data_IF_242326051254
#
_entry.id   IF_242326051254
#
_cell.length_a   1.000
_cell.length_b   1.000
_cell.length_c   1.000
_cell.angle_alpha   90.00
_cell.angle_beta   90.00
_cell.angle_gamma   90.00
#
_symmetry.space_group_name_H-M   'P 1'
#
loop_
_entity.id
_entity.type
_entity.pdbx_description
1 polymer ?
#
# COMPACT_ATOMS: atom_id res chain seq x y z
N UNK A 1 -6.46 11.75 11.10
CA UNK A 1 -6.01 10.90 11.50
C UNK A 1 -5.15 11.50 12.62
N UNK A 2 -5.28 11.20 13.98
CA UNK A 2 -4.52 11.43 14.99
C UNK A 2 -3.94 10.17 15.67
N UNK A 3 -2.92 10.07 15.52
CA UNK A 3 -1.75 8.42 16.02
C UNK A 3 -1.44 8.91 17.96
N UNK A 4 -1.45 8.11 18.95
CA UNK A 4 -1.28 8.07 20.26
C UNK A 4 -0.03 7.38 19.98
N UNK A 5 1.19 8.22 21.07
CA UNK A 5 2.46 7.48 21.28
C UNK A 5 2.23 6.16 22.51
N UNK A 6 3.56 5.53 23.38
CA UNK A 6 3.17 4.48 24.47
C UNK A 6 2.70 4.88 25.44
N UNK A 7 3.21 6.57 25.14
CA UNK A 7 2.34 7.42 26.87
C UNK A 7 0.81 7.90 26.62
N UNK A 8 -0.16 7.72 25.48
CA UNK A 8 -0.95 7.85 25.07
C UNK A 8 -1.25 9.60 24.26
N UNK A 9 -0.28 10.47 24.12
CA UNK A 9 0.23 11.53 23.73
C UNK A 9 -0.31 11.49 22.24
N UNK A 10 -1.61 12.57 22.38
CA UNK A 10 -1.55 12.43 20.50
C UNK A 10 -0.82 13.23 19.91
N UNK A 11 -0.62 12.65 18.37
CA UNK A 11 0.13 13.42 17.28
C UNK A 11 -0.50 13.09 16.31
N UNK A 12 -0.97 14.45 15.31
CA UNK A 12 -1.24 13.73 14.05
C UNK A 12 -0.53 12.97 13.18
N UNK A 13 -1.29 12.09 12.23
CA UNK A 13 -0.48 11.14 12.01
C UNK A 13 0.10 11.63 10.55
N UNK A 14 0.20 12.65 9.98
CA UNK A 14 0.41 13.48 8.59
C UNK A 14 2.53 14.12 9.36
N UNK A 15 2.39 14.54 10.43
CA UNK A 15 3.34 14.65 11.55
C UNK A 15 4.09 14.12 11.32
N UNK A 16 4.02 12.53 11.47
CA UNK A 16 4.79 11.33 11.91
C UNK A 16 5.45 11.00 10.94
N UNK A 17 4.39 11.19 9.56
CA UNK A 17 4.94 10.71 8.32
C UNK A 17 5.64 11.61 7.61
N UNK A 18 5.48 12.97 8.04
CA UNK A 18 6.75 14.25 6.91
C UNK A 18 8.01 14.01 7.76
N UNK A 19 7.94 13.39 9.16
CA UNK A 19 8.88 13.79 10.14
C UNK A 19 10.16 12.70 9.62
N UNK A 20 9.25 11.71 9.43
CA UNK A 20 10.28 10.39 8.73
C UNK A 20 10.49 10.65 7.76
N UNK A 21 9.59 10.88 6.16
CA UNK A 21 10.36 11.69 5.00
C UNK A 21 11.38 12.43 5.12
N UNK A 22 11.54 13.65 6.07
CA UNK A 22 12.61 14.47 5.79
C UNK A 22 13.46 14.21 7.05
N UNK A 23 13.65 13.22 7.71
CA UNK A 23 14.39 12.62 8.24
C UNK A 23 15.52 11.60 7.23
N UNK A 24 14.44 11.17 5.92
CA UNK A 24 15.00 10.10 5.08
C UNK A 24 15.75 11.40 3.65
N UNK A 25 15.11 12.49 3.49
CA UNK A 25 15.74 13.85 3.31
C UNK A 25 17.15 14.12 3.12
N UNK A 26 16.59 14.55 4.61
CA UNK A 26 18.27 15.22 5.53
C UNK A 26 19.12 14.09 5.15
N UNK A 27 19.42 12.93 5.56
CA UNK A 27 20.14 11.96 5.20
C UNK A 27 21.08 11.52 3.78
N UNK A 28 20.57 11.68 3.16
CA UNK A 28 20.42 11.35 1.52
C UNK A 28 21.39 12.85 1.28
N UNK A 29 21.26 14.19 1.37
CA UNK A 29 21.44 15.35 1.74
C UNK A 29 22.96 15.36 2.34
N UNK A 30 22.67 15.17 3.76
CA UNK A 30 24.19 15.19 4.34
C UNK A 30 25.44 13.78 3.63
N UNK A 31 24.89 12.58 2.92
CA UNK A 31 25.39 11.81 2.19
C UNK A 31 25.76 12.49 1.01
N UNK A 32 25.27 12.95 0.17
CA UNK A 32 25.58 13.93 -1.12
C UNK A 32 26.77 14.99 -0.88
N UNK A 33 26.68 15.75 0.09
CA UNK A 33 27.28 17.06 0.59
C UNK A 33 28.73 16.38 0.65
N UNK A 34 28.90 15.10 1.68
CA UNK A 34 29.69 14.68 1.96
C UNK A 34 30.58 13.85 1.28
N UNK A 35 29.83 13.23 0.18
CA UNK A 35 30.75 13.02 -1.17
C UNK A 35 30.83 14.00 -1.91
N UNK A 36 30.69 15.01 -1.76
CA UNK A 36 31.39 16.51 -2.59
C UNK A 36 30.36 16.59 -4.49
N UNK A 37 29.54 15.87 -4.43
CA UNK A 37 28.81 15.34 -6.14
C UNK A 37 28.24 16.71 -6.48
N UNK A 38 27.97 17.83 -5.42
CA UNK A 38 27.35 18.83 -5.84
C UNK A 38 26.12 18.93 -6.08
N UNK A 39 25.42 18.49 -6.20
CA UNK A 39 24.09 18.08 -6.55
C UNK A 39 23.35 18.76 -5.19
N UNK A 40 22.29 19.72 -6.09
CA UNK A 40 20.98 20.73 -5.18
C UNK A 40 20.12 19.75 -4.80
N UNK A 41 19.13 19.97 -4.05
CA UNK A 41 18.12 19.82 -3.80
C UNK A 41 16.75 20.03 -4.80
N UNK A 42 16.98 20.60 -5.89
CA UNK A 42 16.26 20.95 -6.73
C UNK A 42 16.48 20.77 -7.78
N UNK A 43 17.73 19.82 -7.81
CA UNK A 43 17.89 18.76 -9.26
C UNK A 43 17.72 17.45 -8.58
N UNK A 44 16.85 16.91 -7.54
CA UNK A 44 16.82 16.01 -7.21
C UNK A 44 15.09 15.49 -7.61
N UNK A 45 14.56 14.40 -8.23
CA UNK A 45 13.36 13.77 -8.16
C UNK A 45 13.45 12.69 -7.54
N UNK A 46 12.21 13.05 -6.75
CA UNK A 46 11.55 12.33 -6.08
C UNK A 46 10.91 11.35 -6.11
N UNK A 47 11.04 9.99 -5.54
CA UNK A 47 9.70 8.94 -6.16
C UNK A 47 9.42 8.29 -4.97
N UNK A 48 8.35 8.55 -4.46
CA UNK A 48 7.51 8.04 -3.12
C UNK A 48 6.41 6.83 -3.89
N UNK A 49 7.50 5.55 -3.12
CA UNK A 49 6.52 4.31 -3.69
C UNK A 49 4.96 4.04 -2.36
N UNK A 50 3.84 3.57 -2.50
CA UNK A 50 2.89 3.79 -1.92
C UNK A 50 1.69 2.07 -2.58
N UNK A 51 1.61 1.22 -1.97
CA UNK A 51 0.78 -0.05 -1.92
C UNK A 51 0.09 -0.21 -3.17
N UNK A 52 -0.51 -0.80 -3.77
CA UNK A 52 -1.05 -1.04 -4.87
C UNK A 52 -3.01 -0.74 -4.55
N UNK A 53 -3.31 -1.45 -3.17
CA UNK A 53 -4.44 -1.77 -2.88
C UNK A 53 -4.66 -0.46 -2.10
N UNK A 54 -3.85 0.47 -1.83
CA UNK A 54 -4.36 1.46 -1.17
C UNK A 54 -5.21 2.76 -1.63
N UNK A 55 -6.17 3.14 -1.38
CA UNK A 55 -7.22 4.58 -1.65
C UNK A 55 -6.44 5.44 -2.55
N UNK A 56 -7.25 6.12 -3.17
CA UNK A 56 -6.89 7.44 -3.84
C UNK A 56 -6.06 8.13 -2.39
N UNK A 57 -6.76 8.62 -1.47
CA UNK A 57 -6.87 9.40 0.05
C UNK A 57 -5.77 8.98 0.29
N UNK A 58 -5.32 7.66 0.39
CA UNK A 58 -4.18 7.04 1.44
C UNK A 58 -2.94 7.70 0.74
N UNK A 59 -2.82 7.81 -0.64
CA UNK A 59 -1.81 8.21 -1.37
C UNK A 59 -1.61 9.65 -1.20
N UNK A 60 -3.22 10.11 -1.14
CA UNK A 60 -2.59 11.78 -1.07
C UNK A 60 -2.48 12.16 0.02
N UNK A 61 -2.53 11.68 0.85
CA UNK A 61 -2.27 11.56 2.40
C UNK A 61 -0.58 11.18 2.87
N UNK A 62 0.02 10.47 1.50
CA UNK A 62 1.27 10.49 1.36
C UNK A 62 2.11 11.54 0.77
N UNK A 63 1.56 11.88 -0.18
CA UNK A 63 1.77 13.57 -1.06
C UNK A 63 1.74 14.19 -0.40
N UNK A 64 1.14 15.30 0.80
CA UNK A 64 0.83 15.91 1.53
C UNK A 64 2.07 15.69 2.74
N UNK A 65 2.20 14.51 3.56
CA UNK A 65 3.31 14.05 4.32
C UNK A 65 4.55 14.52 3.55
N UNK A 66 5.16 13.72 2.32
CA UNK A 66 6.18 14.36 1.27
C UNK A 66 6.17 15.89 1.39
N UNK A 67 5.21 16.55 0.92
CA UNK A 67 4.82 18.05 0.18
C UNK A 67 5.58 18.88 2.19
N UNK A 68 5.02 18.20 2.59
CA UNK A 68 5.21 18.82 4.10
C UNK A 68 6.52 18.84 4.87
N UNK A 69 7.39 17.60 4.15
CA UNK A 69 8.53 17.52 4.69
C UNK A 69 9.87 18.17 4.62
N UNK A 70 9.06 18.97 3.04
CA UNK A 70 9.95 19.92 2.27
C UNK A 70 10.12 19.00 0.61
N UNK A 71 9.85 18.45 0.53
CA UNK A 71 10.14 17.65 -0.79
C UNK A 71 8.63 19.28 -2.15
N UNK A 72 9.47 19.65 -3.34
CA UNK A 72 8.71 20.22 -4.13
C UNK A 72 7.41 19.61 -4.80
N UNK A 73 6.62 20.05 -5.05
CA UNK A 73 5.28 19.05 -5.71
C UNK A 73 5.98 18.59 -7.30
N UNK A 74 6.30 19.55 -7.73
CA UNK A 74 7.10 19.78 -9.16
C UNK A 74 8.22 18.26 -9.12
N UNK A 75 8.78 17.97 -8.29
CA UNK A 75 10.03 17.29 -7.75
C UNK A 75 9.27 15.82 -7.14
N UNK A 76 8.12 15.64 -7.21
CA UNK A 76 7.74 14.79 -6.53
C UNK A 76 6.83 13.61 -7.37
N UNK A 77 7.00 12.48 -7.42
CA UNK A 77 5.97 11.71 -8.29
C UNK A 77 5.79 9.98 -7.08
N UNK A 78 4.43 9.78 -7.30
CA UNK A 78 3.98 9.01 -6.55
C UNK A 78 4.47 7.44 -7.32
N UNK A 79 4.58 6.35 -6.90
CA UNK A 79 4.71 5.22 -7.97
C UNK A 79 4.28 4.06 -6.87
N UNK A 80 2.89 2.78 -7.69
CA UNK A 80 2.73 2.10 -7.38
C UNK A 80 3.90 1.06 -7.04
N UNK A 81 4.54 0.22 -5.72
CA UNK A 81 5.26 -0.49 -5.25
C UNK A 81 4.98 -1.66 -6.27
N UNK A 82 3.96 -2.38 -7.39
CA UNK A 82 4.51 -3.57 -7.83
C UNK A 82 4.16 -3.06 -9.59
N UNK A 83 4.92 -2.10 -9.82
CA UNK A 83 4.90 -1.45 -10.51
C UNK A 83 6.29 -0.80 -10.63
N UNK A 84 7.06 -0.86 -9.44
CA UNK A 84 8.29 -0.53 -9.15
C UNK A 84 8.69 -1.67 -9.40
N UNK A 85 8.22 -2.85 -8.09
CA UNK A 85 9.07 -3.88 -8.42
C UNK A 85 9.47 -4.55 -9.69
N UNK A 86 8.23 -4.18 -10.83
CA UNK A 86 7.94 -5.16 -12.38
C UNK A 86 9.13 -4.44 -12.99
N UNK A 87 9.15 -3.42 -13.04
CA UNK A 87 10.57 -2.82 -13.83
C UNK A 87 11.43 -2.87 -13.30
N UNK A 88 12.06 -3.03 -11.91
CA UNK A 88 13.22 -3.59 -11.20
C UNK A 88 13.68 -4.70 -12.35
N UNK A 89 12.81 -5.98 -11.60
CA UNK A 89 12.64 -7.29 -12.49
C UNK A 89 12.79 -7.22 -14.02
N UNK A 90 12.52 -6.44 -15.05
CA UNK A 90 12.45 -6.35 -16.05
C UNK A 90 14.18 -6.38 -16.37
N UNK A 91 14.87 -5.34 -15.56
CA UNK A 91 16.39 -5.04 -15.77
C UNK A 91 17.52 -6.11 -14.95
N UNK A 92 16.88 -7.40 -14.42
CA UNK A 92 17.49 -7.80 -13.82
C UNK A 92 18.16 -9.24 -14.43
N UNK A 93 19.70 -9.31 -14.53
CA UNK A 93 20.23 -10.30 -15.11
C UNK A 93 19.74 -11.67 -14.76
N UNK A 94 19.59 -12.91 -15.13
CA UNK A 94 18.71 -14.27 -15.24
C UNK A 94 19.61 -15.18 -14.37
N UNK A 95 20.89 -14.17 -14.10
CA UNK A 95 21.88 -15.56 -12.76
C UNK A 95 21.57 -14.37 -11.50
N UNK A 96 20.64 -13.46 -11.12
CA UNK A 96 20.64 -13.01 -9.89
C UNK A 96 18.86 -13.01 -9.54
N UNK A 97 18.12 -14.10 -10.02
CA UNK A 97 17.12 -14.71 -9.86
C UNK A 97 17.22 -16.04 -9.62
N UNK A 98 16.99 -16.42 -8.05
CA UNK A 98 16.78 -17.38 -6.87
C UNK A 98 15.86 -18.33 -7.94
N UNK A 99 16.11 -19.75 -8.05
CA UNK A 99 14.82 -20.19 -8.71
C UNK A 99 14.93 -20.26 -10.56
N UNK A 100 16.06 -19.25 -10.90
CA UNK A 100 15.72 -19.56 -12.34
C UNK A 100 16.55 -20.30 -12.96
N UNK A 101 16.01 -21.86 -13.45
CA UNK A 101 16.88 -22.58 -13.98
C UNK A 101 17.40 -21.82 -15.37
N UNK A 102 18.39 -21.62 -16.55
CA UNK A 102 18.22 -21.33 -17.53
C UNK A 102 17.29 -20.73 -18.51
N UNK A 103 17.23 -19.72 -18.57
CA UNK A 103 15.85 -18.86 -19.70
C UNK A 103 14.38 -18.14 -18.33
N UNK A 104 15.21 -17.42 -18.02
CA UNK A 104 14.67 -16.23 -17.26
C UNK A 104 14.36 -15.20 -18.56
N UNK A 105 13.32 -15.41 -18.88
CA UNK A 105 13.20 -14.46 -20.62
C UNK A 105 11.48 -13.71 -20.14
N UNK A 106 11.50 -12.84 -19.06
CA UNK A 106 10.94 -11.64 -19.05
C UNK A 106 11.50 -10.63 -20.14
N UNK A 107 12.58 -10.52 -21.10
CA UNK A 107 12.28 -10.21 -22.12
C UNK A 107 11.20 -10.76 -23.64
N UNK A 108 10.56 -11.73 -22.86
CA UNK A 108 9.57 -11.77 -24.39
C UNK A 108 8.11 -11.23 -24.13
N UNK A 109 7.71 -10.72 -25.22
CA UNK A 109 6.77 -9.53 -25.33
C UNK A 109 5.50 -10.54 -25.06
N UNK A 110 4.19 -10.31 -24.34
CA UNK A 110 3.23 -11.32 -23.87
C UNK A 110 3.37 -12.50 -22.49
N UNK A 111 4.30 -12.07 -21.85
CA UNK A 111 5.00 -13.06 -20.63
C UNK A 111 3.67 -12.34 -19.46
N UNK A 112 3.01 -13.04 -18.80
CA UNK A 112 2.09 -12.88 -17.86
C UNK A 112 2.87 -13.41 -16.61
N UNK A 113 2.88 -12.24 -15.62
CA UNK A 113 3.50 -12.93 -14.47
C UNK A 113 2.82 -11.55 -12.92
N UNK A 114 2.90 -12.93 -11.96
CA UNK A 114 2.36 -12.46 -10.49
C UNK A 114 3.36 -11.53 -10.04
N UNK A 115 3.40 -10.69 -9.35
CA UNK A 115 3.91 -9.67 -8.34
C UNK A 115 3.75 -9.99 -7.09
N UNK A 116 4.58 -10.44 -6.10
CA UNK A 116 3.43 -10.73 -4.68
C UNK A 116 4.95 -10.19 -4.33
N UNK A 117 4.43 -8.52 -3.40
CA UNK A 117 4.71 -7.95 -2.37
C UNK A 117 4.89 -8.28 -1.20
N UNK A 118 5.82 -8.92 -0.70
CA UNK A 118 5.87 -9.46 0.75
C UNK A 118 6.39 -8.48 1.69
N UNK A 119 5.60 -7.37 2.20
CA UNK A 119 5.67 -6.62 2.84
C UNK A 119 6.21 -6.44 4.43
N UNK A 120 6.65 -5.61 5.58
CA UNK A 120 6.39 -5.38 6.94
C UNK A 120 4.66 -5.77 7.16
N UNK A 121 4.28 -4.83 6.63
CA UNK A 121 2.61 -4.90 7.05
C UNK A 121 1.94 -5.53 5.77
N UNK A 122 2.40 -5.22 5.19
CA UNK A 122 1.50 -5.93 3.90
C UNK A 122 1.76 -6.72 2.80
N UNK A 123 0.53 -7.69 2.47
CA UNK A 123 0.96 -8.09 1.43
C UNK A 123 0.27 -7.32 -0.40
N UNK A 124 0.84 -7.30 -1.15
CA UNK A 124 0.62 -6.87 -2.58
C UNK A 124 0.63 -7.37 -3.69
N UNK A 125 -0.76 -7.94 -3.86
CA UNK A 125 -0.41 -8.53 -5.39
C UNK A 125 -1.11 -8.07 -6.40
N UNK A 126 -0.32 -8.35 -8.03
CA UNK A 126 -0.67 -7.98 -8.87
C UNK A 126 -0.36 -8.57 -10.09
N UNK A 127 -0.70 -8.59 -11.19
CA UNK A 127 -0.27 -9.62 -12.37
C UNK A 127 0.12 -8.49 -13.22
N UNK A 128 1.16 -8.81 -13.93
CA UNK A 128 1.13 -7.90 -15.07
C UNK A 128 1.59 -8.84 -16.57
N UNK A 129 1.43 -7.99 -17.82
CA UNK A 129 1.47 -8.47 -18.53
C UNK A 129 2.63 -7.62 -19.15
N UNK A 130 4.44 -8.10 -19.92
CA UNK A 130 5.11 -7.49 -20.60
C UNK A 130 4.42 -6.87 -22.33
N UNK A 131 4.25 -5.77 -22.22
CA UNK A 131 4.00 -5.25 -23.72
C UNK A 131 5.70 -5.37 -24.52
N UNK A 132 5.27 -4.76 -26.14
CA UNK A 132 6.71 -4.47 -26.89
C UNK A 132 6.99 -3.04 -26.55
N UNK A 133 9.01 -2.88 -26.18
CA UNK A 133 9.41 -1.78 -25.83
C UNK A 133 9.63 -1.59 -24.28
N UNK A 134 9.34 -3.04 -23.45
CA UNK A 134 9.48 -2.90 -22.29
C UNK A 134 8.50 -2.39 -21.14
N UNK A 135 7.26 -2.12 -21.96
CA UNK A 135 5.74 -1.73 -21.08
C UNK A 135 5.37 -2.66 -20.16
N UNK A 136 4.79 -2.08 -19.46
CA UNK A 136 3.74 -3.22 -18.86
C UNK A 136 2.02 -2.52 -18.64
N UNK A 137 1.25 -3.82 -18.62
CA UNK A 137 -0.02 -3.77 -18.35
C UNK A 137 -0.42 -4.35 -17.17
N UNK A 138 -1.78 -4.15 -16.12
CA UNK A 138 -2.28 -4.53 -15.16
C UNK A 138 -3.16 -5.53 -16.03
N UNK A 139 -3.28 -7.27 -16.03
CA UNK A 139 -4.50 -7.89 -15.93
C UNK A 139 -5.07 -8.07 -15.29
N UNK A 140 -5.18 -7.98 -14.07
CA UNK A 140 -6.21 -8.13 -12.90
C UNK A 140 -6.27 -7.02 -11.73
N UNK A 141 -6.98 -6.72 -11.06
CA UNK A 141 -6.82 -5.92 -9.63
C UNK A 141 -6.19 -6.25 -8.84
N UNK A 142 -5.24 -5.17 -8.87
CA UNK A 142 -4.31 -5.23 -6.93
C UNK A 142 -5.09 -6.25 -6.27
N UNK A 143 -4.97 -6.88 -5.60
CA UNK A 143 -5.17 -7.86 -3.88
C UNK A 143 -4.08 -7.90 -2.97
N UNK A 144 -4.45 -7.66 -1.81
CA UNK A 144 -3.81 -7.80 -1.38
C UNK A 144 -4.97 -7.88 0.72
N UNK A 145 -3.84 -7.68 1.89
CA UNK A 145 -4.04 -7.83 3.22
C UNK A 145 -2.96 -7.26 3.93
N UNK A 146 -3.25 -7.78 5.36
CA UNK A 146 -2.71 -7.14 6.35
C UNK A 146 -1.72 -8.09 6.95
N UNK A 147 -1.04 -9.05 6.46
CA UNK A 147 -0.55 -9.93 7.14
C UNK A 147 0.78 -9.88 6.54
N UNK A 148 1.78 -9.24 6.61
CA UNK A 148 2.97 -8.95 6.31
C UNK A 148 3.96 -9.41 7.14
N UNK A 149 5.32 -9.72 7.29
CA UNK A 149 6.23 -10.09 8.28
C UNK A 149 5.91 -9.44 9.96
N UNK A 150 5.11 -8.27 10.43
CA UNK A 150 4.83 -7.46 11.52
C UNK A 150 3.76 -8.57 12.37
N UNK A 151 2.99 -9.32 11.19
CA UNK A 151 1.88 -10.14 12.09
C UNK A 151 2.90 -11.21 12.73
N UNK A 152 4.04 -11.75 12.39
CA UNK A 152 4.39 -12.61 13.36
C UNK A 152 5.57 -12.18 14.81
N UNK A 153 4.97 -10.96 14.43
CA UNK A 153 6.04 -9.84 15.87
C UNK A 153 4.94 -9.62 16.61
N UNK A 154 3.76 -9.51 15.83
CA UNK A 154 2.36 -9.49 17.04
C UNK A 154 2.10 -11.17 17.78
N UNK A 155 2.26 -12.01 16.86
CA UNK A 155 1.89 -13.54 17.30
C UNK A 155 2.92 -14.06 18.13
N UNK A 156 4.51 -13.20 17.83
CA UNK A 156 5.57 -13.69 19.16
C UNK A 156 5.49 -12.93 20.18
N UNK A 157 4.81 -11.64 20.41
CA UNK A 157 4.30 -10.84 21.71
C UNK A 157 3.38 -11.64 22.17
N UNK A 158 2.24 -12.00 21.13
CA UNK A 158 1.20 -12.54 22.08
C UNK A 158 1.96 -13.97 23.03
N UNK A 159 2.36 -15.07 22.20
CA UNK A 159 3.05 -16.14 22.88
C UNK A 159 3.94 -15.57 24.38
N UNK A 160 4.67 -14.53 24.36
CA UNK A 160 5.43 -13.72 25.64
C UNK A 160 4.14 -13.39 26.38
N UNK A 161 2.70 -13.22 25.95
CA UNK A 161 1.78 -12.22 26.74
C UNK A 161 1.37 -13.36 27.44
N UNK A 162 1.16 -14.86 27.11
CA UNK A 162 0.60 -15.64 27.30
C UNK A 162 1.26 -16.52 28.42
N UNK A 163 2.65 -16.10 28.78
CA UNK A 163 4.00 -16.62 29.70
C UNK A 163 3.64 -16.11 30.70
N UNK A 164 3.47 -14.14 30.69
CA UNK A 164 4.60 -13.65 31.33
C UNK A 164 2.55 -12.67 31.50
N UNK A 165 1.92 -12.84 31.38
CA UNK A 165 0.73 -11.68 30.94
C UNK A 165 0.86 -10.93 30.03
N UNK A 166 -0.56 -10.32 29.50
CA UNK A 166 -0.24 -8.73 29.02
C UNK A 166 -0.36 -7.74 29.65
N UNK A 167 -0.39 -7.75 30.86
CA UNK A 167 0.02 -6.60 31.56
C UNK A 167 1.35 -6.71 31.74
N UNK A 168 2.09 -7.23 32.22
CA UNK A 168 3.77 -7.14 32.30
C UNK A 168 4.41 -7.11 31.16
N UNK A 169 3.90 -7.56 30.06
CA UNK A 169 4.57 -7.29 28.15
C UNK A 169 4.29 -5.43 27.80
N UNK A 170 2.51 -5.04 28.88
CA UNK A 170 2.33 -3.18 28.56
C UNK A 170 3.49 -2.43 29.44
N UNK A 171 3.57 -3.12 30.67
CA UNK A 171 4.43 -2.97 31.91
C UNK A 171 5.85 -2.51 30.99
N UNK A 172 6.59 -3.46 30.62
CA UNK A 172 7.80 -3.50 29.97
C UNK A 172 7.62 -2.40 28.62
N UNK A 173 6.98 -2.34 28.02
CA UNK A 173 6.45 -1.27 26.91
C UNK A 173 6.95 0.19 27.40
N UNK A 174 5.87 0.13 28.24
CA UNK A 174 6.17 2.05 29.15
C UNK A 174 7.26 1.92 29.64
N UNK A 175 7.98 0.82 30.81
CA UNK A 175 8.52 1.84 32.08
C UNK A 175 10.06 1.27 31.46
N UNK A 176 10.48 0.25 30.56
CA UNK A 176 11.43 -0.53 29.90
C UNK A 176 11.46 -0.93 28.22
N UNK A 177 11.11 0.63 27.96
CA UNK A 177 11.35 0.42 26.22
C UNK A 177 12.48 0.03 25.76
N UNK A 178 13.46 0.84 26.07
CA UNK A 178 14.99 0.02 25.54
C UNK A 178 15.43 -0.87 25.77
N UNK A 179 14.68 -1.96 26.69
CA UNK A 179 14.99 -3.49 26.68
C UNK A 179 13.74 -4.11 25.78
N UNK A 180 12.56 -3.32 25.73
CA UNK A 180 11.27 -3.94 24.60
C UNK A 180 11.84 -3.50 23.38
N UNK A 181 12.84 -3.07 23.10
CA UNK A 181 13.34 -2.68 21.37
C UNK A 181 14.13 -3.52 21.51
N UNK A 182 15.37 -3.99 22.42
CA UNK A 182 16.31 -4.88 22.11
C UNK A 182 15.29 -6.44 21.74
N UNK A 183 14.76 -7.12 22.42
CA UNK A 183 13.97 -7.65 22.53
C UNK A 183 13.56 -7.58 21.12
N UNK A 184 12.66 -6.93 20.57
CA UNK A 184 11.99 -7.11 19.29
C UNK A 184 13.38 -6.88 18.09
N UNK A 185 14.66 -6.62 18.72
CA UNK A 185 15.53 -6.51 17.62
C UNK A 185 16.25 -7.78 17.37
N UNK A 186 16.55 -8.28 18.28
CA UNK A 186 16.64 -9.93 18.48
C UNK A 186 15.50 -10.88 18.15
N UNK A 187 14.49 -10.64 18.10
CA UNK A 187 13.57 -11.71 17.84
C UNK A 187 13.66 -10.68 15.91
N UNK A 188 13.26 -9.92 15.50
CA UNK A 188 13.70 -9.78 14.04
C UNK A 188 15.01 -10.45 13.65
N UNK A 189 15.83 -10.57 14.19
CA UNK A 189 17.09 -11.59 13.80
C UNK A 189 16.86 -12.69 13.59
N UNK A 190 16.44 -12.90 14.77
CA UNK A 190 16.15 -14.89 14.85
C UNK A 190 15.39 -15.30 13.47
N UNK A 191 13.92 -14.72 13.76
CA UNK A 191 12.83 -14.25 12.63
C UNK A 191 13.75 -14.63 11.43
N UNK A 192 14.37 -13.79 11.04
CA UNK A 192 14.91 -13.89 9.75
C UNK A 192 16.06 -15.32 9.24
N UNK A 193 16.16 -15.88 10.36
CA UNK A 193 16.89 -17.34 10.26
C UNK A 193 16.76 -18.26 9.91
N UNK A 194 15.40 -18.37 10.28
CA UNK A 194 14.53 -19.81 10.37
C UNK A 194 14.76 -20.28 9.38
N UNK A 195 14.83 -21.50 9.69
CA UNK A 195 14.78 -22.38 7.98
C UNK A 195 13.54 -23.63 8.12
N UNK A 196 13.25 -24.29 7.46
CA UNK A 196 12.12 -25.14 7.04
C UNK A 196 12.95 -26.45 7.88
N UNK A 197 14.24 -26.79 7.32
CA UNK A 197 15.19 -27.65 7.81
C UNK A 197 15.59 -27.74 9.49
N UNK A 198 15.16 -26.40 9.86
CA UNK A 198 15.71 -25.93 11.47
C UNK A 198 14.87 -27.49 12.34
N UNK A 199 15.61 -27.77 12.93
CA UNK A 199 15.68 -28.62 14.21
C UNK A 199 16.18 -28.37 15.51
N UNK A 200 15.22 -29.22 16.19
CA UNK A 200 16.07 -29.10 17.79
C UNK A 200 15.37 -28.29 18.12
N UNK A 201 16.63 -27.04 19.07
CA UNK A 201 16.46 -25.70 19.22
C UNK A 201 16.88 -24.58 18.83
N UNK A 202 15.99 -23.21 18.84
CA UNK A 202 16.42 -21.99 18.78
C UNK A 202 16.19 -21.42 19.67
N UNK A 203 17.60 -20.32 19.82
CA UNK A 203 18.04 -19.48 20.97
C UNK A 203 18.23 -18.15 20.57
N UNK A 204 17.59 -17.19 21.48
CA UNK A 204 17.09 -15.85 21.33
C UNK A 204 18.11 -15.70 22.42
N UNK A 205 18.74 -14.51 22.26
CA UNK A 205 19.34 -13.26 23.08
C UNK A 205 17.96 -12.82 23.95
N UNK A 206 17.43 -12.32 25.18
CA UNK A 206 16.83 -11.61 25.72
C UNK A 206 17.33 -10.87 27.39
N UNK A 207 16.81 -9.34 26.82
CA UNK A 207 16.80 -8.46 28.39
C UNK A 207 16.63 -9.23 29.83
N UNK A 208 17.70 -10.70 29.87
CA UNK A 208 16.81 -11.45 31.14
C UNK A 208 17.18 -10.63 32.08
N UNK A 209 18.05 -9.65 32.88
CA UNK A 209 18.10 -8.86 34.06
C UNK A 209 16.42 -8.23 34.33
N UNK A 210 16.11 -7.11 33.38
CA UNK A 210 14.91 -6.65 33.29
C UNK A 210 13.35 -7.63 33.14
N UNK A 211 13.38 -8.72 32.69
CA UNK A 211 12.27 -9.66 32.16
C UNK A 211 12.12 -10.02 33.92
N UNK A 212 13.14 -10.65 34.48
CA UNK A 212 13.61 -11.12 35.84
C UNK A 212 13.00 -10.64 37.17
N UNK A 213 13.43 -9.24 36.76
CA UNK A 213 13.22 -8.40 37.79
C UNK A 213 11.62 -7.96 37.75
N UNK A 214 11.01 -7.52 36.63
CA UNK A 214 9.57 -7.31 36.11
C UNK A 214 8.87 -8.80 36.81
N UNK A 215 9.42 -9.59 36.56
CA UNK A 215 8.55 -10.98 37.03
C UNK A 215 8.65 -11.02 38.45
N UNK A 216 9.87 -10.63 39.23
CA UNK A 216 10.06 -10.98 40.31
C UNK A 216 9.17 -9.95 41.58
N UNK A 217 8.83 -8.73 40.76
CA UNK A 217 8.43 -7.37 41.18
C UNK A 217 6.86 -7.59 41.20
N UNK A 218 6.15 -8.51 39.51
CA UNK A 218 4.70 -7.96 39.51
C UNK A 218 4.24 -9.35 39.39
N UNK A 219 4.64 -10.39 39.43
CA UNK A 219 4.58 -12.07 39.81
C UNK A 219 4.42 -13.21 40.92
N UNK A 220 5.97 -12.18 41.54
CA UNK A 220 6.04 -12.89 42.56
C UNK A 220 7.08 -14.34 42.76
N UNK A 221 7.65 -14.30 41.38
CA UNK A 221 8.12 -15.53 40.96
C UNK A 221 9.35 -15.19 39.98
N UNK A 222 10.44 -15.73 39.88
CA UNK A 222 11.59 -15.63 38.43
C UNK A 222 11.31 -16.14 37.37
N UNK A 223 11.88 -15.53 36.08
CA UNK A 223 11.23 -15.44 34.78
C UNK A 223 11.18 -17.15 34.43
N UNK A 224 11.94 -17.91 35.34
CA UNK A 224 12.01 -19.50 34.68
C UNK A 224 11.08 -19.88 35.46
N UNK A 225 10.20 -19.63 36.42
CA UNK A 225 9.69 -20.07 37.17
C UNK A 225 7.84 -19.66 36.34
N UNK A 226 7.70 -18.75 35.96
CA UNK A 226 6.54 -18.44 35.18
C UNK A 226 6.71 -19.00 33.96
N UNK A 227 7.78 -19.57 32.94
CA UNK A 227 8.06 -20.00 31.92
C UNK A 227 7.34 -21.56 32.37
N UNK A 228 7.99 -22.33 33.47
CA UNK A 228 7.45 -23.35 33.57
C UNK A 228 6.00 -23.28 34.09
N UNK A 229 5.46 -22.17 34.50
CA UNK A 229 4.37 -22.55 35.02
C UNK A 229 3.31 -22.28 33.71
N UNK A 230 4.10 -22.03 32.57
CA UNK A 230 3.30 -22.06 31.25
C UNK A 230 2.78 -22.90 30.33
N UNK A 231 1.51 -22.88 29.64
CA UNK A 231 1.49 -23.91 28.22
C UNK A 231 2.61 -24.23 27.55
N UNK A 232 3.95 -23.59 27.79
CA UNK A 232 4.77 -23.46 27.16
C UNK A 232 6.17 -24.51 27.87
N UNK A 233 6.25 -24.91 29.03
CA UNK A 233 7.15 -24.97 29.55
C UNK A 233 8.04 -26.54 29.04
N UNK A 234 7.47 -27.11 28.08
CA UNK A 234 8.08 -28.48 27.39
C UNK A 234 9.03 -27.69 26.23
N UNK A 235 8.60 -26.87 26.19
CA UNK A 235 8.66 -26.12 24.37
C UNK A 235 9.61 -24.32 24.51
N UNK A 236 9.74 -24.07 26.12
CA UNK A 236 10.98 -22.83 26.04
C UNK A 236 11.59 -23.13 27.30
N UNK A 237 12.42 -23.29 27.49
CA UNK A 237 13.43 -22.79 28.63
C UNK A 237 14.65 -21.98 28.75
N UNK A 238 15.34 -21.43 29.52
CA UNK A 238 16.00 -20.63 29.73
C UNK A 238 17.64 -21.21 29.61
N UNK A 239 18.42 -20.43 29.16
CA UNK A 239 20.04 -20.75 28.69
C UNK A 239 21.04 -19.50 28.97
N UNK A 240 21.37 -19.28 30.18
CA UNK A 240 21.47 -17.85 30.70
C UNK A 240 20.87 -17.16 30.60
N UNK A 241 21.17 -15.98 29.79
CA UNK A 241 20.73 -14.40 28.87
C UNK A 241 19.68 -15.22 27.59
N UNK A 242 19.61 -16.04 27.30
CA UNK A 242 18.70 -16.63 26.20
C UNK A 242 17.20 -17.73 26.61
N UNK A 243 16.12 -17.28 25.93
CA UNK A 243 15.31 -17.85 25.68
C UNK A 243 16.02 -18.99 24.35
N UNK A 244 15.29 -20.14 25.30
CA UNK A 244 15.33 -21.30 23.87
C UNK A 244 14.24 -21.98 23.79
N UNK A 245 13.79 -21.83 22.42
CA UNK A 245 12.36 -22.25 21.85
C UNK A 245 12.47 -23.46 21.07
N UNK A 246 11.76 -24.76 21.19
CA UNK A 246 11.89 -25.62 20.46
C UNK A 246 11.18 -24.77 18.89
N UNK A 247 12.29 -25.85 17.96
CA UNK A 247 11.91 -25.13 16.56
C UNK A 247 10.37 -25.70 16.15
N UNK A 248 10.05 -26.41 16.49
CA UNK A 248 8.26 -26.42 15.84
C UNK A 248 7.35 -25.30 16.48
N UNK A 249 7.65 -25.13 17.96
CA UNK A 249 7.28 -23.93 18.53
C UNK A 249 6.87 -22.81 17.61
N UNK A 250 8.80 -22.39 17.96
CA UNK A 250 9.24 -21.35 16.57
C UNK A 250 8.75 -21.15 15.87
N UNK A 251 8.62 -21.69 14.87
CA UNK A 251 7.85 -21.88 13.17
C UNK A 251 6.35 -21.94 13.58
N UNK A 252 5.95 -22.69 14.16
CA UNK A 252 3.96 -22.49 14.42
C UNK A 252 3.60 -20.87 14.36
N UNK A 253 5.05 -19.99 14.83
CA UNK A 253 4.35 -18.32 14.58
C UNK A 253 4.04 -17.69 13.19
N UNK A 254 4.84 -18.93 12.36
CA UNK A 254 4.37 -18.18 11.23
C UNK A 254 3.23 -18.49 10.20
N UNK A 255 2.49 -19.56 10.93
CA UNK A 255 1.55 -20.71 9.80
C UNK A 255 0.44 -19.56 9.89
N UNK A 256 -0.03 -19.07 10.14
CA UNK A 256 -1.09 -17.70 10.45
C UNK A 256 -1.21 -17.21 9.30
N UNK A 257 0.15 -16.38 9.06
CA UNK A 257 0.80 -15.33 8.49
C UNK A 257 0.95 -16.03 6.81
N UNK A 258 1.38 -17.18 6.84
CA UNK A 258 1.93 -18.10 5.97
C UNK A 258 0.25 -18.51 5.09
N UNK A 259 -0.51 -19.15 5.93
CA UNK A 259 -1.35 -19.91 5.68
C UNK A 259 -2.68 -18.45 4.96
N UNK A 260 -2.66 -17.18 5.50
CA UNK A 260 -3.61 -16.42 4.65
C UNK A 260 -2.80 -15.67 3.92
N UNK A 261 -1.56 -15.69 3.29
CA UNK A 261 -1.17 -15.30 2.12
C UNK A 261 -1.25 -16.31 1.29
N UNK A 262 -1.23 -17.66 1.57
CA UNK A 262 -1.50 -19.13 0.43
C UNK A 262 -2.96 -18.81 0.02
N UNK A 263 -3.70 -18.09 0.90
CA UNK A 263 -5.18 -17.99 0.72
C UNK A 263 -5.33 -16.99 -0.26
N UNK A 264 -4.77 -15.55 0.17
CA UNK A 264 -4.82 -14.42 -1.23
C UNK A 264 -4.53 -15.30 -2.05
N UNK A 265 -3.10 -16.23 -3.00
CA UNK A 265 -2.86 -16.41 -4.04
C UNK A 265 -3.83 -17.77 -3.96
N UNK A 266 -4.11 -18.58 -3.72
CA UNK A 266 -5.74 -19.13 -3.91
C UNK A 266 -6.42 -18.87 -4.97
N UNK A 267 -7.31 -17.59 -4.31
CA UNK A 267 -8.71 -16.40 -4.83
C UNK A 267 -7.61 -16.27 -6.06
N UNK A 268 -6.29 -15.29 -5.87
CA UNK A 268 -5.86 -15.06 -7.51
C UNK A 268 -6.04 -16.24 -8.39
N UNK A 269 -5.65 -17.37 -8.39
CA UNK A 269 -5.83 -18.37 -9.11
C UNK A 269 -6.90 -18.94 -9.29
N UNK A 270 -7.84 -18.76 -8.59
CA UNK A 270 -9.37 -19.46 -8.88
C UNK A 270 -10.25 -18.51 -9.89
N UNK A 271 -9.22 -16.94 -10.40
CA UNK A 271 -9.74 -16.56 -11.74
C UNK A 271 -9.48 -16.70 -12.52
N UNK A 272 -10.35 -17.44 -13.56
CA UNK A 272 -9.80 -17.60 -14.89
C UNK A 272 -8.92 -16.87 -15.71
N UNK A 273 -9.22 -16.07 -15.98
CA UNK A 273 -8.07 -14.87 -16.72
C UNK A 273 -6.81 -14.76 -16.10
N UNK A 274 -6.17 -15.12 -14.99
CA UNK A 274 -5.08 -16.05 -14.05
C UNK A 274 -4.53 -16.97 -13.68
N UNK A 275 -5.91 -18.04 -14.14
CA UNK A 275 -5.18 -19.31 -14.31
C UNK A 275 -4.02 -19.96 -15.00
N UNK A 276 -3.84 -19.25 -15.90
CA UNK A 276 -2.71 -19.61 -17.22
C UNK A 276 -0.87 -18.72 -16.63
N UNK A 277 -1.33 -17.86 -15.32
CA UNK A 277 -0.09 -16.95 -15.29
C UNK A 277 0.75 -18.37 -14.33
N UNK A 278 2.09 -18.54 -15.04
CA UNK A 278 2.93 -19.99 -14.68
C UNK A 278 4.11 -19.36 -13.60
N UNK A 279 3.93 -17.54 -13.37
CA UNK A 279 5.42 -17.39 -13.09
C UNK A 279 4.85 -16.68 -11.57
N UNK A 280 5.24 -16.38 -10.34
CA UNK A 280 5.34 -15.88 -9.29
C UNK A 280 6.81 -15.15 -9.09
N UNK A 281 6.82 -13.76 -8.81
CA UNK A 281 7.57 -13.03 -8.74
C UNK A 281 7.61 -12.48 -6.80
N UNK A 282 8.18 -12.81 -6.24
CA UNK A 282 8.29 -12.79 -4.58
C UNK A 282 8.90 -11.59 -4.19
N UNK A 283 8.97 -10.36 -3.97
CA UNK A 283 9.23 -9.26 -3.83
C UNK A 283 9.03 -8.65 -2.07
N UNK A 284 9.86 -8.13 -1.82
CA UNK A 284 9.59 -7.02 -0.38
C UNK A 284 10.36 -7.85 0.55
N UNK A 285 10.68 -7.11 2.01
CA UNK A 285 11.77 -7.84 3.03
C UNK A 285 11.04 -9.65 3.09
N UNK A 286 10.02 -9.35 3.50
CA UNK A 286 9.25 -10.73 3.62
C UNK A 286 9.35 -11.76 2.45
N UNK A 287 9.57 -11.42 1.46
CA UNK A 287 9.84 -12.70 0.42
C UNK A 287 11.26 -13.64 0.40
N UNK A 288 12.02 -12.88 1.73
CA UNK A 288 13.68 -13.62 2.22
C UNK A 288 13.18 -14.96 3.12
N UNK A 289 12.16 -14.74 3.65
CA UNK A 289 11.79 -15.81 4.88
C UNK A 289 11.52 -17.24 3.96
N UNK A 290 12.92 -18.37 5.00
CA UNK A 290 12.54 -19.44 3.76
C UNK A 290 11.50 -20.57 3.92
N UNK A 291 10.67 -20.10 5.76
CA UNK A 291 9.72 -20.80 5.32
C UNK A 291 8.40 -20.54 4.70
N UNK A 292 8.12 -19.12 4.39
CA UNK A 292 7.40 -18.79 3.43
C UNK A 292 7.74 -19.37 2.04
N UNK A 293 9.10 -18.83 1.38
CA UNK A 293 9.08 -19.33 0.42
C UNK A 293 8.94 -20.89 0.20
N UNK A 294 8.92 -21.72 1.04
CA UNK A 294 9.25 -23.12 1.15
C UNK A 294 7.31 -23.68 0.68
N UNK A 295 6.49 -22.84 1.49
CA UNK A 295 5.50 -22.87 1.44
C UNK A 295 4.71 -22.76 0.42
N UNK A 296 4.71 -21.37 -0.33
CA UNK A 296 4.59 -21.00 -1.56
C UNK A 296 5.02 -22.25 -2.55
N UNK A 297 6.36 -21.98 -2.94
CA UNK A 297 6.54 -23.56 -3.51
C UNK A 297 6.01 -24.79 -3.79
N UNK A 298 5.60 -25.52 -2.29
CA UNK A 298 5.13 -26.24 -2.35
C UNK A 298 3.91 -26.68 -2.51
N UNK A 299 3.00 -25.42 -2.27
CA UNK A 299 1.58 -25.32 -2.67
C UNK A 299 1.38 -24.99 -4.26
N UNK A 300 2.63 -24.24 -5.19
CA UNK A 300 2.06 -23.65 -5.99
C UNK A 300 3.41 -24.70 -7.39
N UNK A 301 3.30 -26.20 -7.38
CA UNK A 301 4.91 -26.98 -7.97
C UNK A 301 4.44 -26.82 -9.20
N UNK A 302 3.43 -26.19 -9.91
CA UNK A 302 3.73 -26.57 -11.47
C UNK A 302 3.88 -25.18 -11.46
N UNK A 303 3.69 -24.10 -10.80
CA UNK A 303 4.55 -22.64 -11.18
C UNK A 303 6.19 -22.57 -10.60
N UNK A 304 6.42 -21.40 -11.62
CA UNK A 304 7.83 -20.61 -11.41
C UNK A 304 7.54 -20.09 -10.34
N UNK A 305 8.40 -20.26 -9.19
CA UNK A 305 8.40 -18.73 -8.00
C UNK A 305 10.00 -18.77 -7.69
N UNK A 306 9.90 -17.04 -8.44
CA UNK A 306 11.17 -16.42 -8.08
C UNK A 306 11.25 -15.69 -7.31
N UNK A 307 12.49 -15.54 -6.65
CA UNK A 307 13.06 -14.39 -5.32
C UNK A 307 14.10 -13.59 -6.49
N UNK A 308 14.01 -12.51 -6.34
CA UNK A 308 14.97 -11.77 -6.71
C UNK A 308 16.12 -11.57 -5.67
N UNK A 309 17.15 -11.43 -6.15
CA UNK A 309 18.54 -11.02 -4.96
C UNK A 309 18.46 -9.34 -3.91
N UNK A 310 18.18 -9.26 -3.07
CA UNK A 310 17.86 -8.42 -2.29
C UNK A 310 16.62 -7.92 -2.78
N UNK A 311 15.66 -8.79 -2.79
CA UNK A 311 14.14 -8.84 -2.69
C UNK A 311 13.79 -7.59 -1.97
N UNK A 312 13.86 -7.32 -0.64
CA UNK A 312 13.99 -6.21 0.13
C UNK A 312 14.05 -4.61 -0.21
N UNK A 313 15.37 -4.55 -1.62
CA UNK A 313 15.62 -3.09 -2.38
C UNK A 313 14.98 -3.28 -3.59
N UNK A 314 14.40 -4.31 -4.53
CA UNK A 314 13.47 -4.84 -5.48
C UNK A 314 12.27 -3.13 -5.70
N UNK A 315 11.46 -2.84 -4.52
CA UNK A 315 10.74 -1.91 -5.02
C UNK A 315 11.54 -0.46 -4.64
N UNK A 316 12.17 -0.45 -4.00
CA UNK A 316 13.08 1.16 -3.90
C UNK A 316 13.98 1.57 -5.33
N UNK A 317 14.70 0.06 -5.93
CA UNK A 317 15.86 0.18 -7.16
C UNK A 317 14.80 0.41 -8.02
N UNK A 318 13.37 -0.59 -8.34
CA UNK A 318 12.41 -0.11 -8.88
C UNK A 318 12.07 1.52 -9.43
N UNK A 319 11.90 2.04 -8.36
CA UNK A 319 11.36 3.22 -8.22
C UNK A 319 12.13 4.37 -8.96
N UNK A 320 13.52 4.19 -8.45
CA UNK A 320 14.46 4.78 -8.97
C UNK A 320 14.56 4.58 -10.92
N UNK A 321 14.25 3.86 -11.23
CA UNK A 321 14.17 3.23 -12.96
C UNK A 321 12.73 4.21 -12.91
N UNK A 322 11.62 3.64 -12.51
CA UNK A 322 10.60 4.45 -12.73
C UNK A 322 10.21 5.97 -12.75
N UNK A 323 11.24 6.69 -12.24
CA UNK A 323 11.82 7.84 -12.15
C UNK A 323 12.23 8.74 -13.33
N UNK A 324 13.19 7.75 -14.23
CA UNK A 324 13.69 8.05 -15.01
C UNK A 324 13.03 7.72 -16.42
N UNK A 325 12.16 6.55 -16.18
CA UNK A 325 10.80 6.36 -16.97
C UNK A 325 9.12 6.11 -17.03
N UNK A 326 8.85 6.94 -16.36
CA UNK A 326 7.61 6.51 -16.21
C UNK A 326 6.32 6.03 -17.06
N UNK A 327 6.77 6.14 -18.03
CA UNK A 327 5.83 5.49 -19.49
C UNK A 327 5.88 4.43 -19.28
N UNK A 328 7.20 3.24 -18.39
CA UNK A 328 6.64 1.77 -18.38
C UNK A 328 5.77 1.71 -18.08
N UNK A 329 4.89 2.01 -17.50
CA UNK A 329 3.50 1.54 -17.19
C UNK A 329 2.77 2.06 -18.21
N UNK A 330 2.59 1.22 -19.01
CA UNK A 330 1.50 1.69 -20.41
C UNK A 330 0.25 1.53 -20.08
N UNK A 331 -0.29 0.38 -19.28
CA UNK A 331 -2.03 0.72 -18.90
C UNK A 331 -2.36 0.00 -17.94
N UNK A 332 -3.29 0.89 -17.02
CA UNK A 332 -3.58 0.15 -15.30
C UNK A 332 -4.93 -0.11 -15.64
N UNK A 333 -5.53 -1.08 -14.83
CA UNK A 333 -7.00 -0.89 -14.74
C UNK A 333 -8.12 -0.54 -13.52
N UNK A 334 -8.87 0.39 -14.08
CA UNK A 334 -9.54 1.46 -12.91
C UNK A 334 -10.09 0.26 -12.19
N UNK A 335 -9.38 0.61 -10.50
CA UNK A 335 -10.29 -0.30 -9.57
C UNK A 335 -12.23 0.41 -8.91
N UNK A 336 -12.44 1.57 -9.34
CA UNK A 336 -13.58 2.08 -8.98
C UNK A 336 -14.16 2.99 -10.04
N UNK A 337 -15.88 2.72 -10.15
CA UNK A 337 -15.97 3.69 -11.12
C UNK A 337 -16.25 5.24 -10.29
N UNK A 338 -15.58 6.25 -11.06
CA UNK A 338 -15.63 7.52 -10.80
C UNK A 338 -16.16 8.40 -11.66
N UNK A 339 -16.77 9.00 -10.99
CA UNK A 339 -18.17 10.01 -11.08
C UNK A 339 -17.87 11.27 -10.13
N UNK A 340 -18.80 12.70 -10.63
CA UNK A 340 -19.16 13.54 -9.96
C UNK A 340 -21.03 13.33 -9.83
N UNK A 341 -21.11 14.02 -8.36
CA UNK A 341 -22.63 14.27 -8.11
C UNK A 341 -23.33 14.84 -8.81
N UNK A 342 -24.22 15.12 -9.61
CA UNK A 342 -24.90 16.00 -10.43
C UNK A 342 -26.25 16.22 -10.29
N UNK A 343 -27.15 17.04 -10.82
CA UNK A 343 -28.08 17.30 -10.55
C UNK A 343 -29.28 17.82 -11.86
N UNK A 344 -29.47 16.69 -12.21
CA UNK A 344 -30.26 16.92 -13.74
C UNK A 344 -31.84 16.81 -13.46
N UNK A 345 -32.18 17.18 -14.63
CA UNK A 345 -33.66 17.44 -14.79
C UNK A 345 -34.34 16.12 -13.77
N UNK A 346 -35.36 16.16 -13.35
CA UNK A 346 -36.13 14.81 -12.71
C UNK A 346 -36.76 14.18 -14.14
N UNK A 347 -36.35 12.34 -14.50
CA UNK A 347 -37.45 12.13 -15.08
C UNK A 347 -37.67 11.10 -14.41
N UNK A 348 -39.15 10.53 -13.86
CA UNK A 348 -39.45 9.89 -13.41
C UNK A 348 -39.60 8.05 -13.84
N UNK A 349 -39.32 7.92 -15.37
CA UNK A 349 -39.04 6.82 -15.67
C UNK A 349 -37.47 6.36 -15.50
N UNK A 350 -36.45 6.93 -14.82
CA UNK A 350 -35.49 6.62 -14.30
C UNK A 350 -34.96 6.73 -12.89
N UNK A 351 -35.33 8.05 -12.40
CA UNK A 351 -35.14 8.44 -11.30
C UNK A 351 -35.73 7.85 -10.10
N UNK A 352 -35.59 7.55 -9.01
CA UNK A 352 -35.65 7.22 -7.77
C UNK A 352 -36.94 8.53 -7.21
N UNK A 353 -38.07 8.37 -6.71
CA UNK A 353 -39.08 9.72 -6.05
C UNK A 353 -38.07 10.17 -4.99
N UNK A 354 -37.39 9.11 -4.04
CA UNK A 354 -37.23 9.77 -3.11
C UNK A 354 -35.74 11.16 -3.10
N UNK A 355 -35.26 11.49 -4.19
CA UNK A 355 -33.95 12.27 -4.89
C UNK A 355 -34.77 13.06 -5.62
N UNK A 356 -35.94 13.02 -5.53
CA UNK A 356 -36.88 14.19 -5.85
C UNK A 356 -36.34 15.84 -5.32
N UNK A 357 -36.11 16.41 -5.91
CA UNK A 357 -36.09 18.11 -5.34
C UNK A 357 -36.75 19.17 -6.57
N UNK A 358 -37.25 20.08 -6.31
CA UNK A 358 -37.44 21.44 -6.40
C UNK A 358 -36.29 22.37 -6.82
N UNK A 359 -35.49 23.24 -7.49
CA UNK A 359 -34.36 23.95 -7.25
C UNK A 359 -34.81 25.11 -8.13
N UNK A 360 -34.87 26.18 -7.87
CA UNK A 360 -35.23 27.43 -8.46
C UNK A 360 -36.75 26.88 -10.03
N UNK A 361 -37.88 26.53 -9.20
CA UNK A 361 -39.04 26.09 -9.96
C UNK A 361 -38.95 24.68 -11.03
N UNK A 362 -37.45 24.41 -11.01
CA UNK A 362 -37.47 22.84 -11.84
C UNK A 362 -36.90 21.64 -11.26
N UNK A 363 -37.81 20.75 -11.52
CA UNK A 363 -37.69 19.33 -11.01
C UNK A 363 -36.41 19.15 -10.91
N UNK A 364 -35.75 18.59 -10.06
CA UNK A 364 -34.27 17.97 -10.58
C UNK A 364 -34.84 16.85 -9.79
N UNK A 365 -33.57 15.81 -9.93
CA UNK A 365 -32.88 14.86 -8.73
C UNK A 365 -31.16 14.83 -8.56
N UNK A 366 -31.95 15.19 -6.79
CA UNK A 366 -30.81 14.94 -6.06
C UNK A 366 -29.68 13.94 -5.98
N UNK A 367 -28.65 13.80 -6.11
CA UNK A 367 -27.50 12.74 -5.89
C UNK A 367 -27.10 11.70 -6.95
N UNK A 368 -27.41 12.53 -7.88
CA UNK A 368 -26.94 11.49 -8.95
C UNK A 368 -26.05 11.45 -9.47
N UNK A 369 -25.64 10.01 -9.79
CA UNK A 369 -23.98 9.59 -10.19
C UNK A 369 -23.36 9.75 -11.41
N UNK A 370 -23.20 11.20 -12.46
CA UNK A 370 -22.74 10.71 -13.77
C UNK A 370 -21.29 10.03 -13.81
N UNK A 371 -21.48 8.84 -13.94
CA UNK A 371 -19.82 8.30 -14.23
C UNK A 371 -19.41 8.80 -15.29
N UNK A 372 -18.05 8.68 -15.17
CA UNK A 372 -16.86 9.48 -16.10
C UNK A 372 -16.51 8.51 -16.42
N UNK A 373 -15.90 7.37 -15.36
CA UNK A 373 -15.23 6.02 -16.01
C UNK A 373 -15.92 4.84 -15.14
N UNK A 374 -16.20 3.70 -15.76
CA UNK A 374 -16.19 2.52 -15.05
C UNK A 374 -15.48 1.84 -14.72
N UNK A 375 -15.30 0.95 -13.19
CA UNK A 375 -14.50 0.18 -12.87
C UNK A 375 -14.54 -1.01 -14.00
N UNK A 376 -13.20 -1.55 -13.74
CA UNK A 376 -12.46 -2.52 -14.21
C UNK A 376 -12.18 -2.37 -15.71
N UNK A 377 -12.35 -1.09 -16.56
CA UNK A 377 -11.60 -0.13 -17.92
C UNK A 377 -10.17 -0.26 -17.28
N UNK A 378 -9.25 -0.65 -18.67
CA UNK A 378 -8.38 -0.44 -18.77
C UNK A 378 -8.26 0.90 -19.23
N UNK A 379 -6.98 1.71 -19.00
CA UNK A 379 -6.78 2.75 -19.04
C UNK A 379 -5.26 3.00 -19.51
N UNK A 380 -5.05 3.48 -20.64
CA UNK A 380 -3.23 4.25 -21.09
C UNK A 380 -3.12 4.76 -20.21
N UNK A 381 -2.07 5.31 -20.11
CA UNK A 381 -1.34 6.07 -19.26
C UNK A 381 -1.98 7.44 -20.04
N UNK A 382 -2.47 9.13 -19.25
CA UNK A 382 -2.68 9.98 -20.43
C UNK A 382 -4.09 9.89 -20.44
N UNK A 383 -5.21 8.88 -20.58
CA UNK A 383 -6.29 8.80 -21.00
C UNK A 383 -7.44 9.81 -20.58
N UNK A 384 -8.10 10.28 -21.24
CA UNK A 384 -8.84 11.79 -20.94
C UNK A 384 -10.46 11.29 -21.48
N UNK A 385 -11.32 11.77 -20.34
CA UNK A 385 -12.38 12.06 -20.50
C UNK A 385 -12.73 13.30 -20.16
N UNK A 386 -13.91 13.79 -21.33
CA UNK A 386 -14.79 14.82 -21.16
C UNK A 386 -15.91 14.89 -20.35
N UNK A 387 -16.25 16.08 -20.26
CA UNK A 387 -17.98 15.82 -19.64
C UNK A 387 -18.12 17.89 -19.85
N UNK A 388 -19.47 17.61 -20.12
CA UNK A 388 -20.04 18.95 -19.87
C UNK A 388 -21.14 19.45 -18.78
N UNK A 389 -20.84 20.26 -18.34
CA UNK A 389 -21.68 20.67 -16.68
C UNK A 389 -21.83 22.07 -16.99
N UNK A 390 -23.23 22.21 -16.90
CA UNK A 390 -23.87 23.94 -16.38
C UNK A 390 -23.90 24.41 -14.95
N UNK A 391 -23.11 25.32 -14.96
CA UNK A 391 -23.01 26.31 -13.98
C UNK A 391 -24.41 26.86 -13.40
N UNK A 392 -24.91 27.49 -12.43
CA UNK A 392 -26.25 27.94 -12.00
C UNK A 392 -26.23 29.57 -11.93
N UNK A 393 -26.64 30.27 -12.51
CA UNK A 393 -27.36 31.56 -12.61
C UNK A 393 -27.08 32.04 -11.60
N UNK A 394 -25.93 33.19 -11.45
CA UNK A 394 -26.21 33.71 -10.02
C UNK A 394 -24.99 33.49 -9.38
N UNK A 395 -24.78 32.17 -9.57
CA UNK A 395 -23.45 31.60 -8.59
C UNK A 395 -22.05 32.00 -9.26
N UNK A 396 -21.17 32.67 -8.52
CA UNK A 396 -19.55 32.70 -9.04
C UNK A 396 -18.36 31.93 -9.09
N UNK A 397 -19.09 30.54 -8.67
CA UNK A 397 -18.63 29.10 -8.43
C UNK A 397 -18.95 27.96 -8.96
N UNK A 398 -18.59 27.42 -9.69
CA UNK A 398 -19.10 25.76 -9.83
C UNK A 398 -18.41 24.92 -9.00
N UNK A 399 -18.34 23.81 -8.35
CA UNK A 399 -17.92 22.92 -6.96
C UNK A 399 -18.27 21.66 -7.97
N UNK A 400 -17.27 20.58 -8.40
CA UNK A 400 -17.69 19.49 -8.52
C UNK A 400 -17.20 18.67 -7.43
N UNK A 401 -17.90 17.96 -6.97
CA UNK A 401 -17.75 16.77 -5.68
C UNK A 401 -17.72 15.71 -6.05
N UNK A 402 -16.35 15.13 -6.13
CA UNK A 402 -15.99 13.73 -7.07
C UNK A 402 -16.49 12.84 -5.96
N UNK A 403 -16.49 11.70 -6.52
CA UNK A 403 -17.20 9.87 -5.88
C UNK A 403 -16.10 8.72 -7.08
N UNK A 404 -16.23 7.77 -5.50
CA UNK A 404 -15.98 6.72 -6.39
C UNK A 404 -16.37 5.85 -6.05
N UNK A 405 -16.93 4.62 -6.32
CA UNK A 405 -17.79 3.60 -6.13
C UNK A 405 -17.35 2.10 -6.14
N UNK A 406 -17.82 1.08 -5.76
CA UNK A 406 -17.18 -0.20 -5.52
C UNK A 406 -17.95 -0.81 -6.72
N UNK A 407 -19.46 -0.17 -7.01
CA UNK A 407 -20.14 -0.33 -8.13
C UNK A 407 -19.67 -0.60 -9.23
N UNK A 408 -20.12 -1.27 -10.36
CA UNK A 408 -19.71 -0.98 -11.69
C UNK A 408 -20.60 0.37 -12.37
N UNK A 409 -22.00 0.68 -12.15
CA UNK A 409 -22.57 1.04 -12.75
C UNK A 409 -23.47 1.68 -11.21
N UNK A 410 -22.99 2.43 -10.74
CA UNK A 410 -23.44 3.26 -9.56
C UNK A 410 -24.39 4.24 -10.03
N UNK A 411 -25.80 4.42 -9.45
CA UNK A 411 -27.21 5.72 -9.94
C UNK A 411 -26.80 7.13 -8.87
N UNK A 412 -26.42 6.72 -7.55
CA UNK A 412 -26.75 7.78 -6.74
C UNK A 412 -25.19 7.58 -5.98
N UNK A 413 -24.91 9.04 -5.58
CA UNK A 413 -23.72 9.18 -4.77
C UNK A 413 -24.12 8.67 -2.98
N UNK A 414 -24.96 8.78 -2.62
CA UNK A 414 -25.29 8.05 -1.45
C UNK A 414 -25.67 6.35 -1.73
N UNK A 415 -25.55 5.96 -2.80
CA UNK A 415 -25.59 4.47 -2.49
C UNK A 415 -24.46 3.72 -1.40
N UNK A 416 -24.59 3.02 -1.06
CA UNK A 416 -24.23 1.90 -0.38
C UNK A 416 -22.31 1.36 -1.77
N UNK A 417 -21.51 1.58 -0.97
CA UNK A 417 -20.11 1.36 -1.69
C UNK A 417 -19.84 2.92 -2.56
N UNK A 418 -20.67 3.91 -2.61
CA UNK A 418 -20.04 5.02 -3.13
C UNK A 418 -19.28 6.15 -1.66
N UNK A 419 -18.62 6.47 -2.24
CA UNK A 419 -17.83 7.48 -1.32
C UNK A 419 -17.47 8.76 -1.72
N UNK A 420 -17.19 9.77 -1.40
CA UNK A 420 -16.70 10.97 -1.58
C UNK A 420 -15.40 11.33 -1.57
N UNK A 421 -14.50 11.29 -2.58
CA UNK A 421 -12.93 11.14 -2.81
C UNK A 421 -12.73 12.58 -2.54
N UNK A 422 -13.24 13.94 -3.06
CA UNK A 422 -12.97 14.83 -3.07
C UNK A 422 -13.50 15.80 -3.98
N UNK A 423 -13.47 17.48 -3.87
CA UNK A 423 -14.04 18.32 -4.55
C UNK A 423 -13.07 19.34 -4.95
N UNK A 424 -13.42 19.59 -6.22
CA UNK A 424 -12.74 20.75 -7.05
C UNK A 424 -13.89 22.00 -7.37
N UNK A 425 -13.50 23.49 -7.47
CA UNK A 425 -13.74 24.26 -7.24
C UNK A 425 -13.63 25.14 -8.59
N UNK A 426 -14.21 25.95 -9.51
CA UNK A 426 -14.17 26.75 -10.51
C UNK A 426 -14.71 27.84 -10.43
N UNK A 427 -14.38 29.07 -10.55
CA UNK A 427 -14.83 30.46 -10.87
C UNK A 427 -15.67 30.46 -11.98
N UNK A 428 -16.39 31.55 -11.77
CA UNK A 428 -17.28 31.54 -13.24
C UNK A 428 -17.23 33.32 -13.99
N UNK A 429 -16.26 33.32 -14.93
CA UNK A 429 -15.93 34.58 -15.46
C UNK A 429 -17.48 35.40 -15.65
N UNK A 430 -18.83 35.19 -16.04
CA UNK A 430 -19.76 35.64 -16.60
C UNK A 430 -20.95 34.86 -15.55
N UNK A 431 -21.16 34.99 -14.38
CA UNK A 431 -22.03 34.78 -13.04
C UNK A 431 -23.36 35.18 -13.87
N UNK A 432 -23.82 35.85 -14.72
CA UNK A 432 -25.06 37.07 -14.87
C UNK A 432 -26.13 35.33 -15.78
N UNK A 433 -25.23 34.67 -16.42
CA UNK A 433 -26.07 33.58 -16.86
C UNK A 433 -25.49 32.24 -16.63
N UNK A 434 -26.26 31.12 -16.92
CA UNK A 434 -25.34 29.86 -16.85
C UNK A 434 -24.42 29.85 -18.30
N UNK A 435 -23.19 29.23 -17.67
CA UNK A 435 -22.06 28.84 -18.46
C UNK A 435 -22.10 27.43 -18.97
N UNK A 436 -21.28 26.99 -19.81
CA UNK A 436 -21.26 25.47 -19.86
C UNK A 436 -19.43 25.64 -19.93
N UNK A 437 -19.75 24.60 -19.26
CA UNK A 437 -17.94 24.05 -18.30
C UNK A 437 -17.43 22.88 -19.01
N UNK A 438 -16.65 22.75 -20.09
CA UNK A 438 -15.94 21.90 -19.97
C UNK A 438 -15.13 20.96 -19.16
N UNK A 439 -15.27 19.64 -19.13
CA UNK A 439 -14.31 19.19 -17.82
C UNK A 439 -13.37 17.73 -17.92
N UNK A 440 -12.24 18.08 -18.51
CA UNK A 440 -11.39 16.86 -19.26
C UNK A 440 -10.81 16.15 -17.40
N UNK A 441 -11.21 14.86 -17.66
CA UNK A 441 -10.61 14.11 -16.41
C UNK A 441 -9.91 13.07 -16.97
N UNK A 442 -8.25 13.54 -16.79
CA UNK A 442 -7.39 12.29 -17.06
C UNK A 442 -7.12 11.36 -16.04
N UNK A 443 -6.89 9.82 -16.67
CA UNK A 443 -6.36 8.80 -16.03
C UNK A 443 -5.22 8.13 -16.60
N UNK A 444 -5.33 7.02 -15.93
CA UNK A 444 -3.80 6.16 -16.26
C UNK A 444 -2.74 6.99 -15.76
N UNK A 445 -2.41 7.57 -14.85
CA UNK A 445 -1.56 7.90 -14.44
C UNK A 445 -1.72 6.83 -12.90
N UNK A 446 -0.82 7.55 -12.23
CA UNK A 446 -0.87 6.83 -11.05
C UNK A 446 -1.82 7.57 -9.66
N UNK A 447 -2.12 8.89 -10.25
CA UNK A 447 -2.93 9.82 -9.14
C UNK A 447 -4.01 9.97 -10.32
N UNK A 448 -5.35 10.18 -9.91
CA UNK A 448 -5.74 11.08 -10.63
C UNK A 448 -6.01 12.38 -10.79
N UNK A 449 -5.92 13.26 -11.75
CA UNK A 449 -5.90 14.69 -12.20
C UNK A 449 -7.26 15.25 -12.70
N UNK A 450 -7.26 16.23 -12.71
CA UNK A 450 -8.79 17.25 -12.92
C UNK A 450 -8.07 18.30 -13.73
N UNK A 451 -9.03 18.92 -14.87
CA UNK A 451 -8.57 20.03 -15.72
C UNK A 451 -9.92 20.30 -15.83
N UNK A 452 -10.12 21.72 -15.27
CA UNK A 452 -11.69 21.80 -15.94
C UNK A 452 -11.30 23.40 -16.47
N UNK A 453 -12.09 23.62 -17.64
CA UNK A 453 -12.09 24.75 -18.26
C UNK A 453 -13.12 25.29 -18.39
N UNK A 454 -13.40 26.95 -18.25
CA UNK A 454 -14.66 27.80 -18.90
C UNK A 454 -14.45 28.19 -20.36
N UNK A 455 -15.18 27.27 -20.80
CA UNK A 455 -15.39 27.60 -22.41
C UNK A 455 -15.58 29.01 -23.07
N UNK A 456 -16.11 29.85 -22.59
CA UNK A 456 -16.20 31.35 -22.70
C UNK A 456 -14.95 32.11 -22.57
N UNK A 457 -14.74 31.92 -21.18
CA UNK A 457 -13.50 32.72 -21.05
C UNK A 457 -11.81 31.97 -21.25
N UNK A 458 -12.20 30.50 -21.43
CA UNK A 458 -10.93 30.43 -21.26
C UNK A 458 -9.87 29.86 -20.24
N UNK A 459 -11.14 29.76 -18.83
CA UNK A 459 -10.22 30.22 -17.73
C UNK A 459 -10.09 28.79 -17.16
N UNK A 460 -8.79 28.09 -17.41
CA UNK A 460 -8.40 26.91 -17.08
C UNK A 460 -8.05 26.16 -15.67
N UNK A 461 -8.70 25.75 -14.84
CA UNK A 461 -8.83 25.42 -13.47
C UNK A 461 -7.64 24.20 -13.53
N UNK A 462 -6.49 23.72 -13.11
CA UNK A 462 -6.32 22.95 -12.67
C UNK A 462 -5.97 22.69 -11.18
N UNK A 463 -6.99 21.51 -10.67
CA UNK A 463 -6.96 20.80 -9.77
C UNK A 463 -6.43 19.81 -9.47
N UNK A 464 -5.09 19.36 -8.84
CA UNK A 464 -5.07 18.13 -8.26
C UNK A 464 -5.91 17.97 -7.32
N UNK A 465 -6.65 16.59 -7.13
CA UNK A 465 -7.16 16.42 -5.96
C UNK A 465 -6.10 16.46 -4.69
N UNK A 466 -7.39 17.68 -3.66
CA UNK A 466 -7.07 17.47 -2.49
C UNK A 466 -8.40 16.20 -1.86
N UNK A 467 -7.75 15.22 -1.65
CA UNK A 467 -9.03 14.16 -1.13
C UNK A 467 -8.63 14.23 0.10
N UNK A 468 -9.97 13.75 0.50
CA UNK A 468 -10.58 14.29 1.86
C UNK A 468 -10.66 13.28 3.15
#
# INVERSE_FOLDING_TARGET
>A
MVLEDITGKPVPAIDVFAISIKALVEHLMDVLETRGTGVKPNEIKWILTVPAIWTDSSKQFMRESAEKAGIHKDHLSISLEPEAASIYCQHLPTEKLSGAESGFTMSKVGTKYMIVDLGGGTVDITVHEKLAGGGLTEISRATGGDCGGTSIDADFIQLLAKILGAPLIHLMQREQPDAYLDLIREFETVKRTITPSKQGKVNMAIPYATLDSLCKTHLKEDLSTAINASPYANSISLRGDKMRFDANLFKSLFDKTINNILTLLKEMFSREELESVALLLLVGGFSECALLQAAIKKMFISRRVIVPEGSGLTVLKGAVLFGHNSEAIYSRKIRFSYGVRCRPIFNPEVHDQQHFIVVNGMARCENVFDIIIHKDTNVIQGTTVNKNYNSVKGKKTLTFVIFASDKKSPMYTDEDGCYKIGKATIEISDFSQGQNVEVEFMFGNTELSLHAVEIKSGNRCQSSFYLI
#
